data_IF_603164469428
#
_entry.id   IF_603164469428
#
_cell.length_a   1.000
_cell.length_b   1.000
_cell.length_c   1.000
_cell.angle_alpha   90.00
_cell.angle_beta   90.00
_cell.angle_gamma   90.00
#
_symmetry.space_group_name_H-M   'P 1'
#
loop_
_entity.id
_entity.type
_entity.pdbx_description
1 polymer ?
#
# COMPACT_ATOMS: atom_id res chain seq x y z
N UNK A 1 31.17 -17.41 19.14
CA UNK A 1 30.16 -16.64 19.93
C UNK A 1 31.11 -14.64 19.21
N UNK A 2 29.21 -14.18 18.19
CA UNK A 2 29.67 -12.83 17.70
C UNK A 2 29.81 -11.78 19.22
N UNK A 3 31.06 -11.50 19.08
CA UNK A 3 31.76 -9.75 20.00
C UNK A 3 30.99 -9.19 20.52
N UNK A 4 30.39 -8.83 21.93
CA UNK A 4 29.28 -7.58 21.98
C UNK A 4 29.57 -7.08 21.53
N UNK A 5 30.93 -6.01 21.18
CA UNK A 5 31.11 -5.31 20.72
C UNK A 5 30.46 -4.87 18.96
N UNK A 6 29.86 -5.93 18.98
CA UNK A 6 29.68 -6.38 17.00
C UNK A 6 28.08 -5.83 17.64
N UNK A 7 27.57 -6.01 18.51
CA UNK A 7 26.11 -5.76 18.52
C UNK A 7 25.12 -4.67 18.68
N UNK A 8 26.84 -3.76 19.41
CA UNK A 8 26.63 -2.18 20.10
C UNK A 8 26.87 -1.80 18.81
N UNK A 9 27.68 -1.61 18.11
CA UNK A 9 27.72 -1.13 16.62
C UNK A 9 26.76 -1.34 16.35
N UNK A 10 25.90 -2.35 15.28
CA UNK A 10 24.70 -2.99 15.12
C UNK A 10 23.62 -2.06 15.72
N UNK A 11 23.56 -1.93 16.95
CA UNK A 11 22.18 -0.85 17.07
C UNK A 11 22.72 0.42 17.38
N UNK A 12 24.05 1.35 17.62
CA UNK A 12 23.97 2.41 17.02
C UNK A 12 24.06 3.28 15.54
N UNK A 13 24.49 2.00 14.24
CA UNK A 13 23.64 2.31 13.15
C UNK A 13 22.15 2.55 12.60
N UNK A 14 21.65 1.30 13.44
CA UNK A 14 20.68 1.03 13.45
C UNK A 14 19.42 2.26 14.06
N UNK A 15 19.89 2.70 14.93
CA UNK A 15 19.01 4.14 15.88
C UNK A 15 19.55 5.51 15.29
N UNK A 16 21.10 5.42 14.50
CA UNK A 16 21.78 7.03 13.27
C UNK A 16 20.74 6.58 12.06
N UNK A 17 20.28 5.29 11.57
CA UNK A 17 19.42 5.51 10.31
C UNK A 17 18.03 5.48 10.87
N UNK A 18 17.56 5.23 11.85
CA UNK A 18 16.43 5.37 12.88
C UNK A 18 16.22 6.95 12.67
N UNK A 19 17.19 7.42 13.30
CA UNK A 19 16.93 9.23 13.64
C UNK A 19 17.03 10.25 12.56
N UNK A 20 17.49 9.01 11.46
CA UNK A 20 17.25 10.14 9.92
C UNK A 20 15.82 10.35 9.08
N UNK A 21 15.24 8.72 9.31
CA UNK A 21 14.00 8.28 9.05
C UNK A 21 13.01 9.11 9.63
N UNK A 22 13.12 9.25 11.12
CA UNK A 22 12.36 10.19 12.20
C UNK A 22 12.46 11.63 11.21
N UNK A 23 13.67 12.27 11.29
CA UNK A 23 13.52 13.42 11.05
C UNK A 23 13.01 14.08 9.52
N UNK A 24 12.69 12.67 8.53
CA UNK A 24 11.93 12.81 7.38
C UNK A 24 10.78 12.65 7.11
N UNK A 25 10.21 11.64 8.28
CA UNK A 25 8.71 11.62 8.68
C UNK A 25 8.04 13.33 9.01
N UNK A 26 9.16 13.84 9.68
CA UNK A 26 8.57 15.17 10.22
C UNK A 26 8.47 16.20 8.95
N UNK A 27 9.51 16.72 8.26
CA UNK A 27 9.43 17.41 7.25
C UNK A 27 8.09 16.86 6.45
N UNK A 28 7.74 15.66 5.98
CA UNK A 28 6.70 15.40 5.27
C UNK A 28 5.38 15.53 6.23
N UNK A 29 5.09 15.41 7.43
CA UNK A 29 4.20 15.78 8.42
C UNK A 29 3.94 16.62 8.68
N UNK A 30 4.83 17.18 8.40
CA UNK A 30 5.00 19.46 8.72
C UNK A 30 3.79 19.73 7.65
N UNK A 31 4.14 19.26 6.48
CA UNK A 31 3.02 19.41 5.17
C UNK A 31 1.97 19.42 4.71
N UNK A 32 1.37 18.04 6.01
CA UNK A 32 -0.17 17.44 5.64
C UNK A 32 -0.99 17.90 6.56
N UNK A 33 -2.09 18.44 5.79
CA UNK A 33 -3.29 18.86 6.40
C UNK A 33 -4.04 17.99 7.42
N UNK A 34 -5.00 18.13 8.47
CA UNK A 34 -5.30 16.96 9.36
C UNK A 34 -6.48 16.27 8.18
N UNK A 35 -6.84 16.49 6.73
CA UNK A 35 -7.37 15.81 6.18
C UNK A 35 -6.63 14.68 5.31
N UNK A 36 -4.97 15.25 4.98
CA UNK A 36 -4.50 14.48 4.27
C UNK A 36 -3.37 13.42 5.48
N UNK A 37 -3.70 13.41 7.19
CA UNK A 37 -2.93 12.68 7.89
C UNK A 37 -4.04 11.70 7.90
N UNK A 38 -5.81 11.95 7.98
CA UNK A 38 -6.74 11.12 8.18
C UNK A 38 -6.84 10.32 6.74
N UNK A 39 -6.81 10.58 5.75
CA UNK A 39 -6.05 9.85 4.83
C UNK A 39 -5.11 8.77 4.14
N UNK A 40 -3.79 9.65 4.92
CA UNK A 40 -2.82 8.47 4.93
C UNK A 40 -2.86 7.44 5.85
N UNK A 41 -3.80 7.45 6.67
CA UNK A 41 -4.13 6.32 7.58
C UNK A 41 -5.50 5.62 7.35
N UNK A 42 -6.18 6.20 5.98
CA UNK A 42 -7.17 5.06 5.11
C UNK A 42 -6.54 4.05 4.92
N UNK A 43 -7.16 2.79 4.95
CA UNK A 43 -6.76 1.88 3.81
C UNK A 43 -8.09 1.31 2.78
N UNK A 44 -8.24 1.14 1.84
CA UNK A 44 -9.80 0.66 1.07
C UNK A 44 -9.47 -0.31 0.46
N UNK A 45 -10.27 -1.51 0.52
CA UNK A 45 -9.84 -2.59 -0.09
C UNK A 45 -10.09 -2.62 -2.28
N UNK A 46 -9.61 -2.83 -2.92
CA UNK A 46 -9.11 -2.41 -4.19
C UNK A 46 -10.50 -2.82 -5.22
N UNK A 47 -11.19 -4.05 -4.80
CA UNK A 47 -12.51 -3.79 -4.93
C UNK A 47 -13.65 -2.91 -5.23
N UNK A 48 -13.17 -2.31 -4.47
CA UNK A 48 -14.09 -0.33 -4.00
C UNK A 48 -13.51 0.08 -5.82
N UNK A 49 -12.78 -0.33 -6.57
CA UNK A 49 -12.04 0.56 -7.49
C UNK A 49 -12.59 -0.31 -8.65
N UNK A 50 -12.97 -1.49 -8.95
CA UNK A 50 -12.92 -2.18 -9.89
C UNK A 50 -14.59 -1.99 -10.19
N UNK A 51 -15.16 -2.34 -11.67
CA UNK A 51 -16.47 -2.20 -11.65
C UNK A 51 -17.15 -3.44 -12.24
N UNK A 52 -18.29 -3.99 -12.51
CA UNK A 52 -18.47 -5.57 -12.63
C UNK A 52 -18.08 -6.16 -13.26
N UNK A 53 -17.62 -5.71 -14.50
CA UNK A 53 -16.72 -6.37 -15.68
C UNK A 53 -15.13 -6.55 -15.50
N UNK A 54 -14.80 -5.94 -14.46
CA UNK A 54 -13.58 -6.33 -13.25
C UNK A 54 -11.91 -5.37 -14.41
N UNK A 55 -12.71 -4.36 -14.48
CA UNK A 55 -12.14 -3.29 -15.17
C UNK A 55 -11.90 -2.21 -13.94
N UNK A 56 -10.53 -0.92 -13.95
CA UNK A 56 -10.67 -0.08 -13.15
C UNK A 56 -12.23 0.48 -13.46
N UNK A 57 -12.29 1.58 -12.73
CA UNK A 57 -13.48 2.50 -12.55
C UNK A 57 -12.75 4.03 -12.38
N UNK A 58 -12.70 4.23 -13.35
CA UNK A 58 -11.79 5.50 -13.39
C UNK A 58 -12.70 6.67 -12.30
N UNK A 59 -14.04 6.73 -11.98
CA UNK A 59 -14.62 7.57 -11.54
C UNK A 59 -14.78 7.22 -9.76
N UNK A 60 -14.72 6.21 -9.62
CA UNK A 60 -13.93 5.48 -7.84
C UNK A 60 -12.73 6.14 -7.82
N UNK A 61 -11.89 5.72 -8.52
CA UNK A 61 -10.41 6.33 -8.29
C UNK A 61 -10.40 7.94 -8.39
N UNK A 62 -11.01 8.25 -8.75
CA UNK A 62 -11.18 9.75 -9.15
C UNK A 62 -11.88 10.37 -7.74
N UNK A 63 -12.48 9.65 -7.41
CA UNK A 63 -12.98 10.18 -5.78
C UNK A 63 -12.26 9.49 -4.87
N UNK A 64 -11.67 8.82 -4.63
CA UNK A 64 -11.02 8.28 -3.75
C UNK A 64 -9.40 9.14 -3.69
N UNK A 65 -9.10 9.35 -4.49
CA UNK A 65 -7.95 10.27 -4.83
C UNK A 65 -8.06 11.51 -3.98
N UNK A 66 -9.49 11.91 -4.27
CA UNK A 66 -9.35 13.44 -3.19
C UNK A 66 -9.82 13.17 -1.84
N UNK A 67 -9.62 12.07 -1.37
CA UNK A 67 -9.34 11.56 -0.04
C UNK A 67 -8.20 11.38 0.63
N UNK A 68 -7.05 11.43 -0.54
CA UNK A 68 -5.37 11.19 0.28
C UNK A 68 -5.56 9.58 0.92
N UNK A 69 -6.37 9.20 0.51
CA UNK A 69 -6.23 7.26 0.82
C UNK A 69 -4.36 6.91 0.61
N UNK A 70 -3.72 6.42 2.01
CA UNK A 70 -2.71 5.54 2.10
C UNK A 70 -2.20 4.38 1.04
N UNK A 71 -3.37 3.84 1.54
CA UNK A 71 -3.20 2.46 1.08
C UNK A 71 -4.30 1.52 0.42
N UNK A 72 -4.21 0.80 -0.48
CA UNK A 72 -5.08 -0.41 -1.37
C UNK A 72 -4.66 -1.41 -1.16
N UNK A 73 -5.81 -2.10 -0.46
CA UNK A 73 -5.75 -3.56 -0.27
C UNK A 73 -6.08 -4.02 -0.73
N UNK A 74 -5.56 -5.68 -1.77
CA UNK A 74 -6.37 -6.21 -2.56
C UNK A 74 -6.37 -7.47 -1.85
N UNK A 75 -8.19 -7.64 -1.21
CA UNK A 75 -8.02 -9.25 -1.28
C UNK A 75 -8.49 -10.20 -2.19
N UNK A 76 -8.69 -11.34 -1.90
CA UNK A 76 -9.19 -12.20 -2.93
C UNK A 76 -10.10 -11.76 -3.23
N UNK A 77 -10.92 -11.97 -4.87
CA UNK A 77 -12.18 -10.77 -4.98
C UNK A 77 -13.51 -11.83 -5.19
N UNK A 78 -13.15 -12.95 -4.16
CA UNK A 78 -13.87 -14.05 -3.87
C UNK A 78 -13.78 -15.27 -4.81
N UNK A 79 -14.77 -16.11 -5.14
CA UNK A 79 -14.78 -16.90 -6.35
C UNK A 79 -15.95 -16.01 -6.95
N UNK A 80 -14.76 -16.25 -8.50
CA UNK A 80 -15.17 -16.36 -9.63
C UNK A 80 -15.05 -17.08 -10.37
N UNK A 81 -15.89 -17.59 -11.25
CA UNK A 81 -16.24 -18.41 -12.42
C UNK A 81 -15.57 -19.70 -11.70
N UNK A 82 -16.17 -19.90 -10.16
CA UNK A 82 -15.68 -21.06 -9.26
C UNK A 82 -13.77 -21.35 -9.50
N UNK A 83 -13.85 -20.22 -8.98
CA UNK A 83 -12.03 -20.04 -9.43
C UNK A 83 -11.92 -18.85 -7.97
N UNK A 84 -11.23 -19.57 -6.91
CA UNK A 84 -10.78 -18.26 -6.01
C UNK A 84 -8.79 -17.80 -6.18
N UNK A 85 -8.62 -18.11 -7.31
CA UNK A 85 -7.38 -17.74 -7.43
C UNK A 85 -7.07 -18.17 -9.16
N UNK A 86 -5.70 -17.57 -9.46
CA UNK A 86 -5.96 -17.37 -10.90
C UNK A 86 -4.16 -17.80 -10.98
N UNK A 87 -3.74 -18.56 -11.62
CA UNK A 87 -1.84 -18.51 -12.72
C UNK A 87 -1.56 -16.90 -13.09
N UNK A 88 -0.17 -16.75 -13.22
CA UNK A 88 -0.04 -15.76 -13.87
C UNK A 88 -0.02 -15.50 -15.00
N UNK A 89 -0.13 -16.78 -15.60
CA UNK A 89 -0.93 -16.16 -17.21
C UNK A 89 -2.69 -16.18 -17.53
N UNK A 90 -3.43 -17.09 -16.44
CA UNK A 90 -4.88 -16.84 -16.36
C UNK A 90 -4.88 -15.57 -16.15
N UNK A 91 -4.19 -15.05 -15.15
CA UNK A 91 -4.36 -13.41 -14.66
C UNK A 91 -4.02 -12.67 -16.57
N UNK A 92 -2.66 -13.09 -16.56
CA UNK A 92 -2.50 -12.02 -17.73
C UNK A 92 -4.04 -12.29 -19.26
N UNK A 93 -4.42 -13.24 -18.93
CA UNK A 93 -5.57 -13.14 -19.88
C UNK A 93 -6.01 -12.60 -19.79
N UNK A 94 -7.02 -13.01 -18.09
CA UNK A 94 -7.91 -12.18 -17.96
C UNK A 94 -7.45 -10.82 -18.21
N UNK A 95 -6.58 -10.13 -17.76
CA UNK A 95 -6.30 -8.68 -18.00
C UNK A 95 -5.78 -8.11 -19.37
N UNK A 96 -5.62 -8.67 -20.23
CA UNK A 96 -4.74 -8.57 -21.74
C UNK A 96 -5.98 -9.28 -22.76
N UNK A 97 -7.31 -9.94 -21.86
CA UNK A 97 -8.52 -10.48 -22.67
C UNK A 97 -9.47 -8.90 -22.90
N UNK A 98 -9.02 -7.78 -22.96
CA UNK A 98 -9.36 -6.70 -22.56
C UNK A 98 -9.64 -5.72 -23.39
#
# INVERSE_FOLDING_TARGET
MLKSWLSAVCYTVLHAAADEWDAKVDEVMANFTYADIVGQMTQIASFNLINSTYQLDEDAVRAFVKHHVGSYLSPSHGEIDGKWGWTTAEMRAFVGGI
#
